data_IF_754972139301
#
_entry.id   IF_754972139301
#
_cell.length_a   1.000
_cell.length_b   1.000
_cell.length_c   1.000
_cell.angle_alpha   90.00
_cell.angle_beta   90.00
_cell.angle_gamma   90.00
#
_symmetry.space_group_name_H-M   'P 1'
#
loop_
_entity.id
_entity.type
_entity.pdbx_description
1 polymer ?
#
# COMPACT_ATOMS: atom_id res chain seq x y z
N UNK A 1 10.75 -8.22 -10.11
CA UNK A 1 10.79 -7.42 -10.02
C UNK A 1 9.51 -7.00 -8.75
N UNK A 2 8.29 -8.13 -9.15
CA UNK A 2 7.31 -8.30 -7.81
C UNK A 2 8.21 -8.65 -6.56
N UNK A 3 8.97 -9.62 -6.63
CA UNK A 3 9.78 -9.86 -5.29
C UNK A 3 10.48 -8.46 -4.63
N UNK A 4 11.44 -7.84 -5.34
CA UNK A 4 11.74 -6.64 -4.96
C UNK A 4 11.15 -5.54 -4.32
N UNK A 5 9.94 -5.71 -5.34
CA UNK A 5 8.81 -4.31 -4.25
C UNK A 5 8.39 -5.14 -2.94
N UNK A 6 8.15 -6.60 -2.96
CA UNK A 6 7.24 -6.72 -1.76
C UNK A 6 8.70 -6.95 -0.49
N UNK A 7 9.94 -7.13 -1.07
CA UNK A 7 11.15 -6.86 -0.19
C UNK A 7 11.12 -5.42 0.24
N UNK A 8 11.08 -4.56 -0.48
CA UNK A 8 11.16 -3.28 -0.05
C UNK A 8 9.68 -2.83 1.01
N UNK A 9 8.30 -3.19 0.58
CA UNK A 9 7.66 -3.21 1.66
C UNK A 9 7.81 -3.53 2.56
N UNK A 10 8.39 -5.03 3.09
CA UNK A 10 8.76 -5.44 4.87
C UNK A 10 9.82 -4.34 5.25
N UNK A 11 10.48 -3.69 4.66
CA UNK A 11 11.63 -2.82 4.87
C UNK A 11 10.32 -1.71 5.64
N UNK A 12 9.70 -0.69 4.36
CA UNK A 12 8.55 -0.08 5.06
C UNK A 12 7.85 0.00 6.00
N UNK A 13 7.26 -1.59 5.95
CA UNK A 13 6.49 -1.94 7.52
C UNK A 13 7.15 -1.80 9.17
N UNK A 14 8.39 -1.77 8.72
CA UNK A 14 9.18 -2.05 9.82
C UNK A 14 9.52 -0.57 10.16
N UNK A 15 10.01 0.32 9.16
CA UNK A 15 10.07 1.70 8.94
C UNK A 15 8.98 2.60 9.86
N UNK A 16 7.73 2.20 9.42
CA UNK A 16 6.56 2.88 9.97
C UNK A 16 6.40 2.67 11.19
N UNK A 17 6.49 0.86 11.31
CA UNK A 17 6.41 0.53 13.06
C UNK A 17 7.36 1.68 13.78
N UNK A 18 8.36 1.32 13.63
CA UNK A 18 8.98 2.50 14.16
C UNK A 18 8.97 4.37 14.41
N UNK A 19 8.42 4.92 13.12
CA UNK A 19 7.25 5.66 12.62
C UNK A 19 6.60 5.95 13.98
N UNK A 20 5.96 5.41 14.02
CA UNK A 20 4.91 5.10 14.94
C UNK A 20 5.16 5.24 16.81
N UNK A 21 6.13 4.29 16.84
CA UNK A 21 7.26 4.25 18.46
C UNK A 21 7.40 5.62 18.96
N UNK A 22 7.80 6.35 17.72
CA UNK A 22 8.52 7.66 17.90
C UNK A 22 7.54 9.18 18.30
N UNK A 23 6.25 8.51 17.71
CA UNK A 23 4.83 9.62 17.33
C UNK A 23 5.10 10.16 16.30
N UNK A 24 5.46 9.87 15.42
CA UNK A 24 5.80 10.29 13.87
C UNK A 24 4.90 9.84 12.93
N UNK A 25 3.42 10.35 13.30
CA UNK A 25 2.21 10.09 12.62
C UNK A 25 2.36 10.11 10.99
N UNK A 26 2.70 11.30 10.65
CA UNK A 26 2.19 12.04 9.35
C UNK A 26 3.41 10.68 8.34
N UNK A 27 4.59 10.38 9.17
CA UNK A 27 5.74 9.69 8.31
C UNK A 27 5.01 8.22 8.08
N UNK A 28 4.23 7.79 9.44
CA UNK A 28 3.58 6.46 9.25
C UNK A 28 2.68 6.40 8.66
N UNK A 29 1.94 7.37 7.88
CA UNK A 29 0.87 7.27 7.02
C UNK A 29 1.76 7.60 5.54
N UNK A 30 2.50 8.15 5.77
CA UNK A 30 3.90 7.83 3.97
C UNK A 30 4.21 6.41 3.79
N UNK A 31 4.87 6.23 4.71
CA UNK A 31 5.30 4.26 4.83
C UNK A 31 4.33 3.76 4.58
N UNK A 32 3.02 3.68 5.07
CA UNK A 32 1.67 3.08 4.68
C UNK A 32 1.51 3.21 3.37
N UNK A 33 1.23 4.41 2.98
CA UNK A 33 0.94 4.61 1.91
C UNK A 33 1.80 4.08 0.46
N UNK A 34 3.48 3.85 0.73
CA UNK A 34 4.40 3.27 -0.13
C UNK A 34 3.97 1.68 0.05
N UNK A 35 3.91 1.50 1.22
CA UNK A 35 4.10 -0.09 1.47
C UNK A 35 2.40 -0.90 0.54
N UNK A 36 1.42 0.07 0.59
CA UNK A 36 0.52 -0.03 -0.04
C UNK A 36 0.72 -0.62 -1.74
N UNK A 37 1.04 0.90 -2.19
CA UNK A 37 1.31 0.84 -3.53
C UNK A 37 2.28 0.03 -4.11
N UNK A 38 3.62 -0.40 -3.59
CA UNK A 38 4.27 -1.44 -3.69
C UNK A 38 3.58 -2.93 -3.63
N UNK A 39 3.08 -3.51 -2.66
CA UNK A 39 2.53 -4.34 -2.63
C UNK A 39 1.15 -4.85 -3.71
N UNK A 40 0.37 -3.71 -4.19
CA UNK A 40 -0.41 -3.93 -5.01
C UNK A 40 -0.16 -4.21 -6.83
N UNK A 41 1.30 -2.75 -6.78
CA UNK A 41 2.14 -3.26 -8.12
C UNK A 41 3.09 -4.83 -8.31
N UNK A 42 3.22 -5.29 -7.00
CA UNK A 42 3.62 -6.49 -7.13
C UNK A 42 2.88 -7.63 -7.65
N UNK A 43 1.29 -7.67 -7.00
CA UNK A 43 0.27 -8.21 -7.63
C UNK A 43 -0.08 -8.17 -8.69
N UNK A 44 -0.05 -6.36 -9.31
CA UNK A 44 0.31 -6.77 -10.87
C UNK A 44 1.17 -7.25 -11.88
N UNK A 45 2.58 -7.04 -11.48
CA UNK A 45 3.65 -7.55 -11.95
C UNK A 45 3.44 -9.18 -11.95
N UNK A 46 3.13 -9.58 -11.34
CA UNK A 46 2.61 -11.66 -11.14
C UNK A 46 1.76 -12.10 -12.14
N UNK A 47 0.67 -11.05 -12.04
CA UNK A 47 -0.01 -11.33 -13.38
C UNK A 47 0.43 -10.75 -15.04
N UNK A 48 1.52 -10.21 -14.87
CA UNK A 48 1.63 -9.63 -16.05
C UNK A 48 1.28 -8.77 -16.97
N UNK A 49 0.52 -7.62 -15.75
CA UNK A 49 0.31 -6.35 -16.28
C UNK A 49 1.19 -5.60 -15.73
N UNK A 50 1.04 -4.32 -16.81
CA UNK A 50 2.36 -3.24 -17.13
C UNK A 50 1.55 -1.82 -16.22
N UNK A 51 1.03 -1.03 -15.16
CA UNK A 51 -0.18 0.26 -14.71
C UNK A 51 1.02 1.26 -15.05
N UNK A 52 0.39 2.19 -15.02
CA UNK A 52 0.36 4.00 -15.32
C UNK A 52 1.36 4.01 -14.43
N UNK A 53 2.18 5.45 -14.29
CA UNK A 53 3.01 5.50 -13.19
C UNK A 53 2.27 6.36 -12.08
N UNK A 54 1.55 5.87 -11.52
CA UNK A 54 0.99 6.52 -10.52
C UNK A 54 0.48 5.76 -9.39
N UNK A 55 0.23 6.58 -8.42
CA UNK A 55 0.44 5.96 -6.74
C UNK A 55 -0.45 4.80 -6.41
N UNK A 56 -2.02 5.32 -6.58
CA UNK A 56 -2.84 4.71 -6.75
C UNK A 56 -3.26 3.88 -7.91
N UNK A 57 -3.44 2.62 -7.47
CA UNK A 57 -3.57 1.24 -8.56
C UNK A 57 -5.10 0.47 -8.61
N UNK A 58 -5.49 1.13 -7.78
CA UNK A 58 -7.24 0.20 -7.61
C UNK A 58 -8.06 0.25 -8.23
N UNK A 59 -7.94 1.44 -9.19
CA UNK A 59 -8.39 0.94 -10.62
C UNK A 59 -8.21 0.05 -11.68
N UNK A 60 -6.68 -0.37 -11.50
CA UNK A 60 -6.07 -1.21 -12.31
C UNK A 60 -6.44 -2.27 -12.14
N UNK A 61 -6.09 -2.87 -10.20
CA UNK A 61 -6.50 -4.15 -9.97
C UNK A 61 -8.08 -4.43 -10.03
N UNK A 62 -8.93 -3.65 -9.99
CA UNK A 62 -10.07 -3.88 -10.40
C UNK A 62 -10.75 -4.50 -11.77
N UNK A 63 -10.14 -3.62 -12.43
CA UNK A 63 -10.20 -3.92 -14.28
C UNK A 63 -9.32 -5.38 -14.26
N UNK A 64 -8.50 -5.59 -13.64
CA UNK A 64 -8.43 -7.08 -13.70
C UNK A 64 -8.41 -8.24 -12.66
N UNK A 65 -9.35 -7.69 -11.83
CA UNK A 65 -10.25 -8.45 -10.89
C UNK A 65 -10.20 -10.56 -11.73
N UNK A 66 -10.81 -10.61 -12.23
CA UNK A 66 -11.06 -11.89 -13.10
C UNK A 66 -9.63 -12.69 -13.20
N UNK A 67 -8.27 -11.70 -13.35
CA UNK A 67 -6.88 -12.64 -13.24
C UNK A 67 -6.37 -13.07 -11.74
N UNK A 68 -6.91 -12.60 -10.73
CA UNK A 68 -7.02 -13.15 -9.53
C UNK A 68 -7.62 -14.49 -8.73
N UNK A 69 -7.01 -15.32 -7.91
CA UNK A 69 -8.23 -16.33 -7.30
C UNK A 69 -8.97 -15.55 -6.57
N UNK A 70 -10.18 -16.44 -6.65
CA UNK A 70 -11.65 -15.72 -5.57
C UNK A 70 -11.24 -15.34 -4.24
N UNK A 71 -10.52 -16.14 -3.64
CA UNK A 71 -10.19 -15.20 -2.25
C UNK A 71 -9.17 -13.77 -2.44
N UNK A 72 -8.17 -13.36 -3.48
CA UNK A 72 -7.86 -12.91 -3.40
C UNK A 72 -8.94 -11.34 -3.91
N UNK A 73 -9.88 -11.69 -4.87
CA UNK A 73 -10.74 -10.75 -5.66
C UNK A 73 -11.55 -10.21 -4.27
N UNK A 74 -12.05 -11.13 -3.53
CA UNK A 74 -13.16 -10.78 -1.95
C UNK A 74 -12.44 -9.16 -1.11
N UNK A 75 -11.17 -8.82 -1.74
CA UNK A 75 -10.39 -8.33 -1.18
C UNK A 75 -9.90 -6.51 -1.95
N UNK A 76 -10.25 -7.46 -3.04
CA UNK A 76 -9.98 -6.08 -3.90
C UNK A 76 -11.12 -4.53 -3.84
N UNK A 77 -12.20 -4.63 -3.82
CA UNK A 77 -12.81 -3.73 -2.70
C UNK A 77 -12.20 -2.48 -2.29
N UNK A 78 -11.92 -3.52 -0.91
CA UNK A 78 -10.85 -2.68 0.29
C UNK A 78 -9.80 -2.71 0.07
N UNK A 79 -8.79 -2.60 -0.85
CA UNK A 79 -7.76 -2.50 -1.79
C UNK A 79 -7.90 -1.05 -2.56
N UNK A 80 -8.47 -1.43 -2.97
CA UNK A 80 -9.18 0.31 -3.66
C UNK A 80 -9.74 1.11 -2.86
N UNK A 81 -10.25 1.07 -1.75
CA UNK A 81 -9.99 2.12 -0.86
C UNK A 81 -9.46 2.98 0.17
N UNK A 82 -8.54 1.66 0.71
CA UNK A 82 -7.28 1.75 1.15
C UNK A 82 -6.27 2.72 0.63
N UNK A 83 -5.96 2.17 -1.01
CA UNK A 83 -4.81 2.58 -2.29
C UNK A 83 -5.19 3.55 -2.46
N UNK A 84 -6.42 4.26 -2.74
CA UNK A 84 -7.07 5.68 -3.15
C UNK A 84 -6.99 6.94 -1.81
N UNK A 85 -7.52 6.32 -0.64
CA UNK A 85 -7.08 6.72 0.47
C UNK A 85 -5.89 7.68 1.10
N UNK A 86 -4.56 6.54 1.10
CA UNK A 86 -3.49 6.89 0.90
C UNK A 86 -2.93 7.63 0.09
N UNK A 87 -3.62 7.69 -1.25
CA UNK A 87 -2.51 8.09 -2.27
C UNK A 87 -2.85 9.78 -1.92
N UNK A 88 -3.98 10.00 -1.77
CA UNK A 88 -4.40 11.15 -1.70
C UNK A 88 -3.78 12.10 -0.09
N UNK A 89 -3.80 10.66 0.79
CA UNK A 89 -2.95 11.22 2.14
C UNK A 89 -1.53 11.51 2.00
N UNK A 90 -0.78 11.20 1.11
CA UNK A 90 0.76 11.35 0.56
C UNK A 90 1.34 12.79 0.79
N UNK A 91 0.64 13.47 -0.18
CA UNK A 91 0.90 14.72 -0.20
C UNK A 91 0.85 15.88 0.99
N UNK A 92 0.02 15.81 1.65
CA UNK A 92 -0.25 16.27 2.76
C UNK A 92 0.35 15.57 4.09
N UNK A 93 1.00 14.17 4.14
CA UNK A 93 1.70 13.64 5.06
C UNK A 93 3.00 14.19 4.93
N UNK A 94 3.40 14.61 3.85
CA UNK A 94 4.65 15.00 4.01
C UNK A 94 5.06 16.94 3.83
N UNK A 95 3.87 17.68 3.24
CA UNK A 95 4.19 19.03 3.40
C UNK A 95 2.85 19.93 4.06
N UNK A 96 2.33 18.58 5.07
CA UNK A 96 1.23 19.33 5.26
C UNK A 96 0.05 20.16 4.47
N UNK A 97 -0.53 21.05 4.74
CA UNK A 97 -1.57 22.13 3.63
C UNK A 97 -0.96 23.22 3.77
N UNK A 98 -0.18 23.48 3.14
CA UNK A 98 0.36 24.76 2.68
C UNK A 98 -0.23 26.28 3.07
N UNK A 99 -1.75 26.02 2.17
CA UNK A 99 -2.29 27.39 1.59
C UNK A 99 -3.15 27.56 3.11
N UNK A 100 -3.19 26.56 4.26
CA UNK A 100 -3.90 26.38 5.24
C UNK A 100 -2.80 26.88 6.79
N UNK A 101 -1.91 26.91 6.45
CA UNK A 101 -0.43 27.16 7.32
C UNK A 101 -0.39 26.13 8.39
N UNK A 102 -0.85 24.86 7.91
CA UNK A 102 -1.38 23.47 8.91
C UNK A 102 0.10 22.66 8.19
N UNK A 103 0.62 22.29 9.86
CA UNK A 103 1.79 21.04 9.38
C UNK A 103 1.45 20.04 9.37
N UNK A 104 2.07 19.09 8.77
CA UNK A 104 1.62 17.21 8.93
C UNK A 104 1.39 16.70 10.07
N UNK A 105 2.19 17.57 10.84
CA UNK A 105 1.91 17.17 12.25
C UNK A 105 0.85 17.09 12.92
N UNK A 106 -0.01 17.99 12.28
CA UNK A 106 -1.24 18.64 13.23
C UNK A 106 -2.66 18.09 12.09
N UNK A 107 -2.11 17.46 11.45
CA UNK A 107 -2.83 17.28 10.20
C UNK A 107 -3.63 15.15 10.28
N UNK A 108 -2.00 14.51 11.10
CA UNK A 108 -2.77 13.40 11.61
C UNK A 108 -2.48 12.88 12.50
N UNK A 109 -3.58 12.18 13.06
CA UNK A 109 -3.47 11.46 14.73
C UNK A 109 -2.94 10.64 14.55
N UNK A 110 -2.40 9.75 16.03
CA UNK A 110 -2.43 8.63 16.27
C UNK A 110 -3.16 7.58 15.79
N UNK A 111 -4.34 7.48 15.93
CA UNK A 111 -5.10 6.90 15.02
C UNK A 111 -5.21 6.65 13.64
N UNK A 112 -5.45 7.97 12.92
CA UNK A 112 -4.80 7.63 11.35
C UNK A 112 -3.66 6.93 11.24
N UNK A 113 -2.64 7.33 11.92
CA UNK A 113 -1.01 6.16 11.70
C UNK A 113 -1.44 5.01 11.84
N UNK A 114 -2.04 4.21 13.17
CA UNK A 114 -2.63 3.06 13.73
C UNK A 114 -3.34 2.57 11.79
N UNK A 115 -4.33 2.88 11.98
CA UNK A 115 -5.05 2.81 10.93
C UNK A 115 -4.46 2.45 9.72
N UNK A 116 -3.53 3.37 9.07
CA UNK A 116 -2.72 3.62 7.84
C UNK A 116 -2.18 2.26 8.19
N UNK A 117 -0.97 1.76 8.75
CA UNK A 117 -0.62 0.79 9.22
C UNK A 117 -1.14 -0.26 9.20
N UNK A 118 -2.10 -0.55 10.10
CA UNK A 118 -2.65 -1.85 10.22
C UNK A 118 -3.20 -2.13 8.32
N UNK A 119 -3.55 -1.31 7.79
CA UNK A 119 -4.11 -1.41 6.61
C UNK A 119 -3.32 -2.04 5.23
N UNK A 120 -2.01 -1.48 5.38
CA UNK A 120 -0.45 -1.60 4.91
C UNK A 120 -0.13 -3.25 5.40
N UNK A 121 -0.35 -3.61 6.37
CA UNK A 121 0.44 -4.93 6.82
C UNK A 121 -0.82 -5.91 6.38
N UNK A 122 -2.50 -5.88 6.51
CA UNK A 122 -3.13 -6.43 5.68
C UNK A 122 -2.64 -6.98 4.55
N UNK A 123 -2.63 -5.65 3.34
CA UNK A 123 -2.54 -6.07 1.79
C UNK A 123 -1.00 -6.28 1.67
N UNK A 124 -0.30 -5.88 2.51
CA UNK A 124 1.21 -6.59 2.17
C UNK A 124 1.07 -7.98 2.40
N UNK A 125 0.45 -8.38 3.73
CA UNK A 125 -0.01 -10.04 4.26
C UNK A 125 -0.83 -10.67 2.71
N UNK A 126 -1.81 -10.14 2.55
CA UNK A 126 -2.43 -10.60 1.34
C UNK A 126 -1.52 -11.01 -0.20
N UNK A 127 -0.84 -9.69 -0.04
CA UNK A 127 0.09 -9.49 -1.47
C UNK A 127 1.25 -10.97 -1.74
N UNK A 128 1.76 -10.82 -0.27
CA UNK A 128 2.79 -12.00 -0.24
C UNK A 128 2.50 -13.27 -0.09
N UNK A 129 1.29 -13.46 0.15
CA UNK A 129 0.31 -14.64 0.33
C UNK A 129 0.58 -14.73 -1.53
N UNK A 130 -0.16 -13.96 -2.34
CA UNK A 130 -0.62 -14.22 -3.72
C UNK A 130 0.95 -14.19 -3.84
N UNK A 131 1.82 -13.88 -3.88
CA UNK A 131 2.98 -13.64 -4.76
C UNK A 131 3.68 -15.64 -4.71
N UNK A 132 3.48 -15.65 -3.46
CA UNK A 132 4.07 -16.89 -2.96
C UNK A 132 3.47 -18.28 -3.85
N UNK A 133 2.17 -17.99 -3.52
CA UNK A 133 1.25 -19.06 -4.32
C UNK A 133 1.41 -19.16 -5.82
N UNK A 134 1.39 -18.20 -6.13
CA UNK A 134 1.24 -17.90 -8.14
C UNK A 134 2.41 -17.06 -8.77
N UNK A 135 3.57 -16.63 -7.83
CA UNK A 135 5.28 -16.41 -8.74
C UNK A 135 5.50 -17.81 -8.89
N UNK A 136 5.59 -18.61 -7.56
CA UNK A 136 6.89 -19.64 -7.68
C UNK A 136 6.42 -21.13 -8.66
N UNK A 137 5.51 -21.06 -8.78
CA UNK A 137 4.61 -22.34 -10.14
C UNK A 137 5.47 -21.95 -11.42
N UNK A 138 7.13 -22.69 -12.00
CA UNK A 138 6.74 -22.95 -13.22
C UNK A 138 5.26 -23.83 -13.95
N UNK A 139 4.74 -23.20 -14.91
CA UNK A 139 3.75 -24.14 -15.23
C UNK A 139 4.87 -24.85 -15.91
N UNK A 140 4.47 -26.30 -15.58
CA UNK A 140 4.44 -27.53 -16.65
C UNK A 140 3.89 -27.64 -17.25
#
# INVERSE_FOLDING_TARGET
>A
MAEDFLRRTKARITDAQAALKRGDYPEVVRYSQECVELSLKACLRVIGVEYPRVHDVGDVLEYYRNSFPEWFREGIPEMRQVSRDLSQKRGPSVYGIEMEGKTASELFTKTDAEEALHNSEKIYSLSQRFFSEYYQKPKD
#
